data_IF_511578998926
#
_entry.id   IF_511578998926
#
_cell.length_a   1.000
_cell.length_b   1.000
_cell.length_c   1.000
_cell.angle_alpha   90.00
_cell.angle_beta   90.00
_cell.angle_gamma   90.00
#
_symmetry.space_group_name_H-M   'P 1'
#
loop_
_entity.id
_entity.type
_entity.pdbx_description
1 polymer ?
#
# COMPACT_ATOMS: atom_id res chain seq x y z
N UNK A 1 9.08 8.38 27.00
CA UNK A 1 8.18 8.22 25.88
C UNK A 1 9.14 7.08 24.84
N UNK A 2 8.55 5.94 24.45
CA UNK A 2 9.17 4.62 23.59
C UNK A 2 8.54 5.14 22.37
N UNK A 3 9.68 5.66 21.70
CA UNK A 3 9.19 5.84 19.89
C UNK A 3 8.33 4.30 19.43
N UNK A 4 7.31 4.07 19.10
CA UNK A 4 6.83 2.80 19.09
C UNK A 4 7.79 1.63 18.04
N UNK A 5 7.82 0.43 18.08
CA UNK A 5 8.95 -0.34 17.68
C UNK A 5 8.50 -0.58 16.03
N UNK A 6 7.32 -0.22 15.18
CA UNK A 6 7.34 0.23 14.29
C UNK A 6 8.23 0.87 13.67
N UNK A 7 9.29 1.65 13.99
CA UNK A 7 10.13 2.70 13.03
C UNK A 7 11.77 1.69 12.80
N UNK A 8 11.55 0.80 13.68
CA UNK A 8 12.49 0.22 13.69
C UNK A 8 13.26 -1.61 12.45
N UNK A 9 12.10 -1.58 11.55
CA UNK A 9 12.06 -2.31 10.61
C UNK A 9 12.31 -1.99 9.41
N UNK A 10 12.72 -0.59 9.41
CA UNK A 10 12.76 -0.07 7.88
C UNK A 10 13.67 0.74 7.85
N UNK A 11 13.64 2.04 6.64
CA UNK A 11 14.80 3.42 6.58
C UNK A 11 14.74 4.14 7.81
N UNK A 12 15.69 4.94 7.59
CA UNK A 12 16.21 5.68 8.25
C UNK A 12 15.00 7.02 7.87
N UNK A 13 14.47 7.44 9.69
CA UNK A 13 13.17 8.40 9.61
C UNK A 13 13.55 9.56 8.88
N UNK A 14 14.99 10.23 9.38
CA UNK A 14 15.29 11.30 9.13
C UNK A 14 14.87 11.73 7.41
N UNK A 15 15.07 10.90 6.44
CA UNK A 15 15.01 10.82 5.05
C UNK A 15 13.53 10.96 4.66
N UNK A 16 12.84 10.74 5.43
CA UNK A 16 11.05 11.00 5.37
C UNK A 16 10.91 9.56 5.27
N UNK A 17 9.36 9.53 4.14
CA UNK A 17 8.84 8.59 3.69
C UNK A 17 9.45 8.39 2.14
N UNK A 18 8.93 7.12 1.87
CA UNK A 18 9.32 6.84 0.44
C UNK A 18 8.61 7.09 -0.57
N UNK A 19 7.97 8.73 -1.13
CA UNK A 19 6.99 9.19 -2.07
C UNK A 19 7.51 9.11 -3.56
N UNK A 20 6.27 8.55 -4.18
CA UNK A 20 6.45 8.14 -5.76
C UNK A 20 4.80 9.32 -6.50
N UNK A 21 5.10 10.39 -7.50
CA UNK A 21 4.05 11.09 -7.94
C UNK A 21 2.82 9.55 -8.67
N UNK A 22 2.07 10.36 -8.16
CA UNK A 22 0.53 8.72 -8.23
C UNK A 22 -0.25 9.28 -8.76
N UNK A 23 -1.48 8.99 -9.53
CA UNK A 23 -2.37 10.25 -10.09
C UNK A 23 -3.48 10.26 -9.18
N UNK A 24 -3.58 11.06 -8.22
CA UNK A 24 -4.60 10.70 -7.02
C UNK A 24 -5.15 12.00 -7.19
N UNK A 25 -6.51 11.42 -7.71
CA UNK A 25 -7.50 12.73 -8.22
C UNK A 25 -8.75 12.28 -6.67
N UNK A 26 -8.53 13.45 -6.18
CA UNK A 26 -9.58 13.69 -4.80
C UNK A 26 -11.04 13.82 -5.55
N UNK A 27 -12.00 13.05 -5.49
CA UNK A 27 -13.26 12.91 -5.78
C UNK A 27 -14.23 14.07 -5.11
N UNK A 28 -15.38 14.51 -5.68
CA UNK A 28 -16.27 15.56 -5.44
C UNK A 28 -17.10 14.70 -4.31
N UNK A 29 -17.77 15.56 -3.42
CA UNK A 29 -18.59 14.73 -2.40
C UNK A 29 -19.74 14.34 -3.23
N UNK A 30 -19.49 13.00 -3.04
CA UNK A 30 -21.39 11.79 -3.88
C UNK A 30 -20.23 11.83 -5.18
N UNK A 31 -19.03 11.88 -6.01
CA UNK A 31 -18.80 11.22 -6.86
C UNK A 31 -18.04 9.65 -6.46
N UNK A 32 -18.32 8.50 -7.31
CA UNK A 32 -17.90 7.19 -7.00
C UNK A 32 -15.99 7.51 -7.27
N UNK A 33 -15.33 7.24 -6.29
CA UNK A 33 -13.99 7.18 -6.14
C UNK A 33 -13.61 6.14 -7.19
N UNK A 34 -12.98 6.33 -8.18
CA UNK A 34 -11.98 5.53 -8.93
C UNK A 34 -10.81 4.79 -8.57
N UNK A 35 -10.73 3.32 -8.13
CA UNK A 35 -9.69 2.68 -8.17
C UNK A 35 -8.35 3.17 -8.72
N UNK A 36 -7.30 3.98 -7.92
CA UNK A 36 -5.96 3.77 -8.38
C UNK A 36 -5.12 2.73 -8.93
N UNK A 37 -5.02 2.93 -10.11
CA UNK A 37 -3.84 1.74 -10.77
C UNK A 37 -2.80 2.40 -10.44
N UNK A 38 -1.55 1.35 -9.96
CA UNK A 38 0.16 1.63 -9.68
C UNK A 38 0.45 0.58 -9.77
N UNK A 39 2.00 0.23 -10.42
CA UNK A 39 3.11 -0.18 -10.26
C UNK A 39 3.75 -0.11 -8.96
N UNK A 40 3.43 1.21 -8.22
CA UNK A 40 4.88 1.75 -7.41
C UNK A 40 4.83 0.91 -6.06
N UNK A 41 5.10 -0.67 -5.84
CA UNK A 41 5.11 -1.36 -4.73
C UNK A 41 5.83 -0.79 -3.75
N UNK A 42 6.96 0.12 -3.91
CA UNK A 42 7.64 0.27 -2.68
C UNK A 42 7.27 1.64 -2.60
N UNK A 43 6.25 2.59 -2.73
CA UNK A 43 5.07 3.88 -2.16
C UNK A 43 5.01 3.08 -0.95
N UNK A 44 5.43 4.28 0.32
CA UNK A 44 4.86 4.34 1.29
C UNK A 44 3.53 4.75 1.50
N UNK A 45 2.41 4.24 2.42
CA UNK A 45 0.94 4.63 2.22
C UNK A 45 0.90 5.69 3.65
N UNK A 46 0.54 7.19 2.70
CA UNK A 46 0.50 8.41 3.22
C UNK A 46 -0.91 8.54 4.19
N UNK A 47 -0.88 9.20 5.16
CA UNK A 47 -2.26 9.30 5.80
C UNK A 47 -3.39 9.77 4.85
N UNK A 48 -2.85 10.95 3.84
CA UNK A 48 -3.92 11.59 2.61
C UNK A 48 -4.31 9.77 1.63
N UNK A 49 -4.09 8.89 2.00
CA UNK A 49 -4.72 7.72 1.28
C UNK A 49 -5.77 7.03 1.97
N UNK A 50 -6.11 7.24 3.08
CA UNK A 50 -7.01 6.65 3.92
C UNK A 50 -8.68 6.54 2.78
N UNK A 51 -9.20 5.80 2.52
CA UNK A 51 -10.40 6.03 1.91
C UNK A 51 -10.35 5.60 0.54
N UNK A 52 -9.26 5.98 0.25
CA UNK A 52 -8.95 5.31 -1.62
C UNK A 52 -8.71 4.02 -1.57
N UNK A 53 -9.28 3.27 -2.78
CA UNK A 53 -8.80 2.16 -3.50
C UNK A 53 -7.64 2.21 -4.31
N UNK A 54 -6.62 1.34 -3.95
CA UNK A 54 -5.70 0.98 -4.82
C UNK A 54 -5.58 0.03 -5.74
N UNK A 55 -5.13 -0.46 -6.85
CA UNK A 55 -5.22 -0.97 -8.00
C UNK A 55 -3.75 -1.45 -7.77
N UNK A 56 -2.95 -2.63 -6.96
CA UNK A 56 -1.22 -2.67 -7.03
C UNK A 56 -1.35 -3.93 -7.66
N UNK A 57 -0.11 -3.38 -8.92
CA UNK A 57 0.40 -4.68 -9.75
C UNK A 57 1.24 -5.79 -8.74
N UNK A 58 0.73 -6.97 -9.16
CA UNK A 58 1.71 -8.17 -8.16
C UNK A 58 2.72 -8.66 -9.55
N UNK A 59 2.74 -8.15 -10.44
CA UNK A 59 3.73 -8.70 -11.74
C UNK A 59 2.82 -9.92 -12.56
N UNK A 60 1.23 -9.83 -12.38
CA UNK A 60 0.56 -10.45 -13.21
C UNK A 60 -0.76 -9.83 -13.52
N UNK A 61 -1.55 -9.50 -12.31
CA UNK A 61 -2.61 -8.56 -11.83
C UNK A 61 -2.64 -7.57 -11.21
N UNK A 62 -3.81 -6.91 -10.99
CA UNK A 62 -3.63 -5.66 -10.47
C UNK A 62 -4.52 -6.10 -9.11
N UNK A 63 -4.35 -6.42 -7.90
CA UNK A 63 -5.20 -6.45 -6.64
C UNK A 63 -5.52 -5.43 -5.93
N UNK A 64 -6.99 -5.57 -6.21
CA UNK A 64 -7.94 -4.17 -5.46
C UNK A 64 -7.86 -3.81 -3.69
N UNK A 65 -7.16 -2.80 -3.67
CA UNK A 65 -6.92 -2.62 -1.69
C UNK A 65 -7.70 -1.76 -1.61
N UNK A 66 -8.40 -1.45 -0.38
CA UNK A 66 -8.98 -0.27 0.46
C UNK A 66 -8.35 -0.33 1.33
N UNK A 67 -7.22 1.02 1.39
CA UNK A 67 -6.88 1.58 2.77
C UNK A 67 -7.40 1.54 3.56
N UNK A 68 -6.87 1.10 4.99
CA UNK A 68 -7.22 1.98 5.77
C UNK A 68 -6.79 2.81 7.30
N UNK A 69 -6.54 3.14 8.28
CA UNK A 69 -5.87 3.95 8.68
C UNK A 69 -4.59 2.93 9.49
N UNK A 70 -4.79 1.61 10.02
CA UNK A 70 -4.47 0.95 10.49
C UNK A 70 -3.03 0.47 9.37
N UNK A 71 -2.90 0.59 8.05
CA UNK A 71 -1.81 0.47 6.90
C UNK A 71 -1.15 1.66 6.51
N UNK A 72 -1.40 2.85 7.64
CA UNK A 72 -0.44 3.98 7.10
C UNK A 72 1.26 3.98 7.51
N UNK A 73 2.03 4.26 6.83
CA UNK A 73 3.29 3.78 7.16
C UNK A 73 3.84 2.17 6.26
N UNK A 74 2.69 1.50 6.12
CA UNK A 74 3.34 0.50 4.94
C UNK A 74 3.93 0.45 3.98
N UNK A 75 4.13 -0.04 3.02
CA UNK A 75 4.29 -0.69 1.48
C UNK A 75 3.03 -0.94 0.93
N UNK A 76 2.71 -0.74 -0.01
CA UNK A 76 1.51 -0.61 -0.93
C UNK A 76 1.50 -2.42 -1.48
N UNK A 77 3.19 -3.02 -1.62
CA UNK A 77 3.84 -3.83 -2.35
C UNK A 77 3.41 -5.14 -1.01
N UNK A 78 3.18 -4.94 0.36
CA UNK A 78 2.61 -5.49 1.24
C UNK A 78 1.21 -6.12 1.11
N UNK A 79 0.19 -5.40 0.83
CA UNK A 79 -1.10 -5.99 0.41
C UNK A 79 -1.03 -6.46 -0.80
N UNK A 80 -0.32 -6.78 -1.44
CA UNK A 80 -0.38 -7.77 -2.94
C UNK A 80 0.89 -8.53 -3.07
N UNK A 81 0.34 -9.93 -2.71
CA UNK A 81 1.32 -11.07 -2.80
C UNK A 81 1.89 -11.76 -3.94
N UNK A 82 3.19 -11.65 -4.58
CA UNK A 82 3.68 -11.85 -5.90
C UNK A 82 3.38 -13.51 -5.70
N UNK A 83 3.51 -14.27 -4.82
CA UNK A 83 3.91 -15.90 -5.20
C UNK A 83 2.55 -16.72 -4.76
N UNK A 84 2.48 -17.48 -4.69
CA UNK A 84 1.69 -18.82 -4.34
C UNK A 84 1.73 -19.14 -3.54
N UNK A 85 0.98 -19.48 -2.19
CA UNK A 85 2.02 -20.48 -1.01
C UNK A 85 1.85 -21.50 -1.34
N UNK A 86 3.52 -22.43 -0.77
CA UNK A 86 3.64 -23.44 -1.51
C UNK A 86 2.60 -24.17 -0.42
N UNK A 87 2.11 -25.46 -1.04
CA UNK A 87 1.07 -26.74 -0.18
C UNK A 87 1.92 -28.06 -0.36
N UNK A 88 2.38 -28.14 0.46
CA UNK A 88 2.67 -29.43 0.11
C UNK A 88 2.22 -30.64 0.51
N UNK A 89 1.74 -31.26 -0.97
CA UNK A 89 0.43 -32.54 -0.54
C UNK A 89 1.53 -33.39 -0.36
N UNK A 90 0.68 -34.37 0.54
CA UNK A 90 1.14 -35.44 0.82
C UNK A 90 0.23 -36.42 -0.06
N UNK A 91 0.32 -37.26 -1.00
CA UNK A 91 0.17 -38.23 -1.74
C UNK A 91 -0.24 -39.30 -0.55
#
# INVERSE_FOLDING_TARGET
MQPTRCLLKGRSVWKGPHIVPLPIVRPAPGEKVRPIKTQARAATILPNFVGLKFQIYNGKVYNEVEITEDMVGHKLGEFSPTRKPFIWARG
#
